data_IF_620628949609
#
_entry.id   IF_620628949609
#
_cell.length_a   1.000
_cell.length_b   1.000
_cell.length_c   1.000
_cell.angle_alpha   90.00
_cell.angle_beta   90.00
_cell.angle_gamma   90.00
#
_symmetry.space_group_name_H-M   'P 1'
#
loop_
_entity.id
_entity.type
_entity.pdbx_description
1 polymer ?
#
# COMPACT_ATOMS: atom_id res chain seq x y z
N UNK A 1 -12.96 -17.67 27.57
CA UNK A 1 -12.77 -17.04 26.53
C UNK A 1 -13.61 -17.33 25.25
N UNK A 2 -13.77 -18.31 24.53
CA UNK A 2 -14.75 -18.23 23.58
C UNK A 2 -16.38 -17.53 23.76
N UNK A 3 -17.11 -17.92 24.98
CA UNK A 3 -18.14 -17.44 25.19
C UNK A 3 -18.13 -15.64 25.64
N UNK A 4 -16.82 -15.30 25.87
CA UNK A 4 -16.59 -13.81 26.01
C UNK A 4 -16.73 -12.86 24.43
N UNK A 5 -16.14 -13.44 23.22
CA UNK A 5 -15.76 -13.82 21.94
C UNK A 5 -17.50 -13.45 21.27
N UNK A 6 -17.98 -14.30 21.79
CA UNK A 6 -19.51 -14.46 20.94
C UNK A 6 -20.62 -13.67 21.21
N UNK A 7 -20.04 -13.03 22.91
CA UNK A 7 -20.93 -11.70 23.22
C UNK A 7 -20.73 -10.69 22.97
N UNK A 8 -19.33 -10.35 22.83
CA UNK A 8 -18.89 -9.09 21.50
C UNK A 8 -19.14 -9.02 20.69
N UNK A 9 -19.14 -10.39 19.76
CA UNK A 9 -20.08 -10.71 18.31
C UNK A 9 -21.70 -10.41 18.40
N UNK A 10 -22.40 -10.67 19.19
CA UNK A 10 -23.59 -10.86 19.36
C UNK A 10 -24.50 -8.97 19.81
N UNK A 11 -23.62 -8.28 20.85
CA UNK A 11 -23.35 -6.79 20.96
C UNK A 11 -22.92 -6.22 19.49
N UNK A 12 -22.19 -6.70 18.91
CA UNK A 12 -22.07 -5.62 17.13
C UNK A 12 -23.22 -6.20 16.77
N UNK A 13 -24.11 -7.00 16.70
CA UNK A 13 -24.75 -7.81 15.76
C UNK A 13 -25.47 -6.67 16.21
N UNK A 14 -26.34 -6.96 17.84
CA UNK A 14 -27.48 -5.98 18.23
C UNK A 14 -27.48 -4.37 18.24
N UNK A 15 -26.26 -3.80 18.01
CA UNK A 15 -26.38 -2.62 18.14
C UNK A 15 -25.53 -1.86 17.03
N UNK A 16 -24.87 -2.66 15.99
CA UNK A 16 -24.51 -1.98 14.98
C UNK A 16 -23.40 -0.59 14.71
N UNK A 17 -23.35 -0.01 14.17
CA UNK A 17 -22.24 1.28 14.39
C UNK A 17 -22.17 1.95 15.75
N UNK A 18 -23.20 1.71 16.58
CA UNK A 18 -23.09 2.09 18.00
C UNK A 18 -22.54 1.34 18.75
N UNK A 19 -21.95 0.33 18.61
CA UNK A 19 -20.82 -0.67 19.08
C UNK A 19 -19.97 0.06 18.80
N UNK A 20 -19.60 0.75 17.79
CA UNK A 20 -17.88 0.95 17.15
C UNK A 20 -17.15 1.53 18.13
N UNK A 21 -17.39 2.27 19.00
CA UNK A 21 -16.01 3.04 19.67
C UNK A 21 -15.39 1.98 21.11
N UNK A 22 -16.90 1.20 21.37
CA UNK A 22 -16.23 0.24 22.12
C UNK A 22 -15.72 -0.99 21.59
N UNK A 23 -16.21 -1.18 20.71
CA UNK A 23 -15.54 -2.31 19.69
C UNK A 23 -13.57 -2.06 19.36
N UNK A 24 -13.37 -1.08 18.88
CA UNK A 24 -11.75 -0.57 18.82
C UNK A 24 -11.40 -0.18 20.62
N UNK A 25 -11.98 -0.61 21.65
CA UNK A 25 -11.83 -0.77 22.70
C UNK A 25 -10.70 -2.37 22.89
N UNK A 26 -11.59 -2.98 22.55
CA UNK A 26 -11.14 -4.90 22.82
C UNK A 26 -10.53 -5.21 21.39
N UNK A 27 -10.19 -4.53 20.57
CA UNK A 27 -10.08 -4.99 18.75
C UNK A 27 -8.25 -5.62 19.40
N UNK A 28 -7.51 -4.64 20.31
CA UNK A 28 -6.14 -5.43 20.11
C UNK A 28 -6.33 -6.56 20.82
N UNK A 29 -7.02 -6.75 22.02
CA UNK A 29 -7.06 -8.26 23.26
C UNK A 29 -7.64 -9.31 21.70
N UNK A 30 -8.39 -8.95 20.75
CA UNK A 30 -9.05 -10.00 20.16
C UNK A 30 -8.35 -10.20 19.40
N UNK A 31 -7.47 -9.05 18.33
CA UNK A 31 -6.57 -9.89 17.19
C UNK A 31 -5.22 -10.22 18.02
N UNK A 32 -5.09 -10.51 19.50
CA UNK A 32 -3.71 -11.51 20.18
C UNK A 32 -4.50 -13.01 20.26
N UNK A 33 -5.94 -13.37 20.07
CA UNK A 33 -6.33 -14.26 20.34
C UNK A 33 -6.48 -15.27 18.88
N UNK A 34 -5.94 -14.71 17.91
CA UNK A 34 -5.87 -15.10 16.58
C UNK A 34 -4.96 -16.65 16.80
N UNK A 35 -3.87 -15.93 17.72
CA UNK A 35 -2.98 -16.99 18.35
C UNK A 35 -3.52 -18.11 19.77
N UNK A 36 -4.46 -18.29 20.12
CA UNK A 36 -5.20 -19.28 21.60
C UNK A 36 -5.18 -20.60 20.76
N UNK A 37 -4.73 -20.78 21.79
CA UNK A 37 -4.15 -22.72 21.53
C UNK A 37 -5.57 -23.88 21.40
N UNK A 38 -6.71 -22.98 21.59
CA UNK A 38 -8.13 -23.36 21.71
C UNK A 38 -8.66 -23.00 20.48
N UNK A 39 -8.88 -24.03 19.48
CA UNK A 39 -9.12 -23.72 18.00
C UNK A 39 -10.19 -23.16 18.04
N UNK A 40 -11.32 -23.36 19.07
CA UNK A 40 -12.49 -22.86 19.02
C UNK A 40 -12.91 -21.40 19.15
N UNK A 41 -11.69 -20.62 20.19
CA UNK A 41 -11.25 -19.13 20.71
C UNK A 41 -11.13 -18.24 19.14
N UNK A 42 -10.30 -19.60 18.53
CA UNK A 42 -9.20 -18.41 17.53
C UNK A 42 -10.43 -18.64 16.13
N UNK A 43 -11.55 -19.52 16.03
CA UNK A 43 -12.36 -19.61 14.96
C UNK A 43 -13.32 -19.01 15.08
N UNK A 44 -14.18 -18.21 17.09
CA UNK A 44 -14.82 -17.63 16.91
C UNK A 44 -14.34 -15.52 17.08
N UNK A 45 -13.17 -15.80 17.42
CA UNK A 45 -12.70 -14.31 16.75
C UNK A 45 -12.41 -13.91 15.44
N UNK A 46 -12.35 -15.21 14.49
CA UNK A 46 -11.65 -14.82 13.43
C UNK A 46 -13.70 -14.49 12.71
N UNK A 47 -14.83 -15.08 13.19
CA UNK A 47 -15.96 -14.89 12.85
C UNK A 47 -16.44 -13.33 13.31
N UNK A 48 -15.90 -12.85 14.75
CA UNK A 48 -16.55 -11.97 15.37
C UNK A 48 -15.84 -10.56 14.66
N UNK A 49 -14.27 -10.56 14.27
CA UNK A 49 -14.15 -9.62 13.72
C UNK A 49 -14.13 -9.45 12.22
N UNK A 50 -14.08 -10.45 11.72
CA UNK A 50 -14.69 -10.20 9.94
C UNK A 50 -16.27 -9.59 10.05
N UNK A 51 -16.93 -9.96 10.95
CA UNK A 51 -17.88 -9.00 11.00
C UNK A 51 -18.16 -8.17 11.07
N UNK A 52 -17.60 -7.60 12.20
CA UNK A 52 -17.21 -6.28 12.58
C UNK A 52 -16.62 -5.93 11.24
N UNK A 53 -15.39 -6.25 11.06
CA UNK A 53 -14.37 -5.71 9.63
C UNK A 53 -15.14 -4.97 8.30
N UNK A 54 -16.52 -5.98 7.96
CA UNK A 54 -17.32 -6.04 6.86
C UNK A 54 -18.46 -5.31 6.92
N UNK A 55 -18.67 -4.78 8.58
CA UNK A 55 -19.48 -3.74 8.55
C UNK A 55 -19.89 -2.15 9.27
N UNK A 56 -18.13 -1.72 9.75
CA UNK A 56 -17.65 -0.87 10.43
C UNK A 56 -17.82 0.32 9.50
N UNK A 57 -17.61 1.44 9.84
CA UNK A 57 -17.57 2.67 9.34
C UNK A 57 -16.56 2.98 8.03
N UNK A 58 -16.49 3.26 7.28
CA UNK A 58 -15.54 3.89 6.35
C UNK A 58 -14.69 4.62 6.70
N UNK A 59 -15.26 5.71 7.79
CA UNK A 59 -14.18 6.73 8.22
C UNK A 59 -13.00 6.17 9.34
N UNK A 60 -13.77 4.86 9.60
CA UNK A 60 -12.70 4.42 11.25
C UNK A 60 -11.97 3.67 10.08
N UNK A 61 -11.62 3.44 9.06
CA UNK A 61 -10.30 2.61 8.38
C UNK A 61 -8.81 3.10 8.84
N UNK A 62 -8.94 4.69 9.04
CA UNK A 62 -7.49 4.98 9.70
C UNK A 62 -7.15 4.88 10.97
N UNK A 63 -8.32 4.68 11.50
CA UNK A 63 -8.11 4.61 12.80
C UNK A 63 -7.64 2.85 13.38
N UNK A 64 -8.83 2.40 12.63
CA UNK A 64 -8.41 0.70 12.66
C UNK A 64 -7.05 0.64 12.15
N UNK A 65 -6.37 0.95 11.12
CA UNK A 65 -5.33 0.42 10.38
C UNK A 65 -3.83 0.54 11.32
N UNK A 66 -3.38 1.06 12.31
CA UNK A 66 -2.72 0.92 13.28
C UNK A 66 -2.61 -0.54 14.03
N UNK A 67 -3.41 -0.95 13.89
CA UNK A 67 -4.03 -2.52 14.99
C UNK A 67 -3.77 -3.10 14.08
N UNK A 68 -4.10 -2.95 12.91
CA UNK A 68 -4.15 -4.14 11.97
C UNK A 68 -1.91 -4.41 11.35
N UNK A 69 -1.64 -2.93 11.15
CA UNK A 69 -0.05 -3.19 11.29
C UNK A 69 0.68 -3.46 12.49
N UNK A 70 0.22 -3.43 13.76
CA UNK A 70 0.86 -3.72 14.86
C UNK A 70 0.49 -5.37 14.67
N UNK A 71 -0.72 -5.68 14.82
CA UNK A 71 -1.34 -7.29 14.11
C UNK A 71 0.29 -8.21 12.91
N UNK A 72 -0.04 -7.46 12.29
CA UNK A 72 1.49 -7.77 11.23
C UNK A 72 2.90 -8.13 11.48
N UNK A 73 3.35 -6.98 12.48
CA UNK A 73 4.77 -7.27 13.19
C UNK A 73 4.51 -7.85 14.07
N UNK A 74 3.33 -9.16 14.78
CA UNK A 74 3.53 -10.17 15.60
C UNK A 74 4.53 -11.25 15.38
N UNK A 75 4.59 -11.63 16.50
CA UNK A 75 5.38 -13.04 15.93
C UNK A 75 4.94 -14.04 15.72
N UNK A 76 3.57 -13.96 15.52
CA UNK A 76 2.63 -15.32 15.83
C UNK A 76 1.86 -15.16 14.47
N UNK A 77 2.15 -15.85 13.47
CA UNK A 77 1.94 -16.35 11.97
C UNK A 77 0.41 -15.78 11.49
N UNK A 78 -0.27 -16.86 12.49
CA UNK A 78 -2.37 -16.64 12.80
C UNK A 78 -2.41 -15.58 12.76
N UNK A 79 -1.94 -14.79 13.64
CA UNK A 79 -2.20 -13.27 14.03
C UNK A 79 -2.05 -12.63 12.33
N UNK A 80 -0.89 -12.73 11.92
CA UNK A 80 0.07 -12.18 10.76
C UNK A 80 -1.65 -12.38 9.46
N UNK A 81 -1.48 -13.59 9.65
CA UNK A 81 -2.60 -14.10 8.58
C UNK A 81 -4.42 -13.34 8.70
N UNK A 82 -4.37 -13.39 10.22
CA UNK A 82 -5.87 -12.76 10.39
C UNK A 82 -5.92 -11.22 10.16
N UNK A 83 -5.14 -10.48 10.72
CA UNK A 83 -4.80 -9.33 10.37
C UNK A 83 -4.54 -8.62 8.61
N UNK A 84 -3.96 -9.68 7.92
CA UNK A 84 -4.06 -9.29 6.52
C UNK A 84 -5.41 -9.75 5.92
N UNK A 85 -6.00 -11.21 6.25
CA UNK A 85 -7.42 -10.86 6.07
C UNK A 85 -8.41 -9.75 5.94
N UNK A 86 -8.60 -9.42 7.33
CA UNK A 86 -9.00 -7.94 7.77
C UNK A 86 -8.84 -7.04 7.06
N UNK A 87 -7.89 -6.79 6.64
CA UNK A 87 -7.07 -6.00 5.69
C UNK A 87 -7.89 -5.82 4.06
N UNK A 88 -7.63 -6.74 4.08
CA UNK A 88 -8.66 -7.36 2.46
C UNK A 88 -10.23 -7.08 2.61
N UNK A 89 -10.80 -6.96 3.70
CA UNK A 89 -12.33 -7.26 4.17
C UNK A 89 -12.64 -5.37 4.22
N UNK A 90 -11.62 -4.81 5.11
CA UNK A 90 -11.62 -3.38 5.05
C UNK A 90 -11.47 -2.89 3.86
N UNK A 91 -10.92 -2.86 2.97
CA UNK A 91 -10.78 -2.16 1.26
C UNK A 91 -12.06 -2.66 0.39
N UNK A 92 -12.58 -3.98 0.96
CA UNK A 92 -14.07 -3.89 0.57
C UNK A 92 -14.95 -3.20 0.75
N UNK A 93 -15.22 -2.69 2.35
CA UNK A 93 -15.78 -1.60 2.94
C UNK A 93 -15.90 -0.45 3.02
N UNK A 94 -14.49 -0.09 2.68
CA UNK A 94 -13.98 1.49 3.07
C UNK A 94 -13.31 1.74 2.20
N UNK A 95 -13.52 1.50 0.67
CA UNK A 95 -12.60 2.08 -0.87
C UNK A 95 -12.07 2.94 -1.08
N UNK A 96 -12.42 3.78 -0.42
CA UNK A 96 -12.07 5.05 -0.88
C UNK A 96 -10.97 5.50 0.53
N UNK A 97 -11.05 5.29 1.64
CA UNK A 97 -10.49 5.13 2.27
C UNK A 97 -9.14 4.63 2.60
N UNK A 98 -9.60 3.51 1.71
CA UNK A 98 -8.14 2.13 1.83
C UNK A 98 -7.52 2.79 0.79
N UNK A 99 -8.10 3.45 -0.39
CA UNK A 99 -7.47 4.06 -1.51
C UNK A 99 -6.44 5.66 -0.88
N UNK A 100 -6.59 6.43 0.14
CA UNK A 100 -5.67 7.37 0.49
C UNK A 100 -4.73 6.47 1.42
N UNK A 101 -5.32 5.51 2.51
CA UNK A 101 -3.94 4.78 2.64
C UNK A 101 -3.26 4.30 2.02
N UNK A 102 -3.44 3.66 1.02
CA UNK A 102 -2.19 2.69 0.06
C UNK A 102 -1.12 2.94 0.53
N UNK A 103 -0.07 4.07 0.13
CA UNK A 103 0.93 4.37 0.45
C UNK A 103 1.40 4.33 1.95
N UNK A 104 0.74 3.69 3.03
CA UNK A 104 1.23 2.96 4.20
C UNK A 104 1.09 1.43 4.33
N UNK A 105 -0.07 0.96 3.37
CA UNK A 105 -0.39 0.05 3.54
C UNK A 105 0.64 -0.99 2.39
N UNK A 106 0.70 -0.42 1.30
CA UNK A 106 1.28 -1.31 0.32
C UNK A 106 3.21 -1.54 0.55
N UNK A 107 3.81 -0.77 1.99
CA UNK A 107 5.16 -1.38 2.48
C UNK A 107 4.81 -2.29 2.81
N UNK A 108 3.87 -1.99 4.29
CA UNK A 108 3.55 -3.13 5.26
C UNK A 108 3.12 -4.53 4.88
N UNK A 109 2.29 -4.32 4.20
CA UNK A 109 1.67 -5.72 3.37
C UNK A 109 2.94 -6.50 2.51
N UNK A 110 3.65 -5.70 1.97
CA UNK A 110 5.08 -6.13 1.48
C UNK A 110 6.06 -6.86 2.24
N UNK A 111 6.24 -6.41 2.91
CA UNK A 111 7.04 -6.73 4.49
C UNK A 111 6.56 -8.01 4.47
N UNK A 112 5.63 -8.57 4.93
CA UNK A 112 4.66 -9.64 5.00
C UNK A 112 4.87 -10.59 3.64
N UNK A 113 5.23 -9.82 2.73
CA UNK A 113 5.00 -11.22 1.66
C UNK A 113 6.76 -11.96 1.37
N UNK A 114 7.53 -11.12 2.44
CA UNK A 114 9.25 -11.46 2.85
C UNK A 114 9.06 -12.45 3.67
N UNK A 115 7.89 -12.88 4.85
CA UNK A 115 8.18 -13.95 5.85
C UNK A 115 8.43 -15.16 5.84
N UNK A 116 9.10 -15.85 6.55
CA UNK A 116 9.31 -17.50 5.94
C UNK A 116 8.29 -18.52 6.11
N UNK A 117 6.75 -18.06 6.67
CA UNK A 117 5.89 -19.25 6.26
C UNK A 117 4.92 -18.68 5.20
N UNK A 118 4.83 -19.50 4.62
CA UNK A 118 4.08 -19.24 3.18
C UNK A 118 2.74 -19.06 3.84
N UNK A 119 2.16 -19.52 4.28
CA UNK A 119 0.77 -18.42 4.89
C UNK A 119 0.66 -17.64 5.01
N UNK A 120 1.46 -16.79 5.63
CA UNK A 120 1.83 -15.32 5.90
C UNK A 120 1.93 -14.71 4.02
N UNK A 121 2.98 -14.93 3.58
CA UNK A 121 3.35 -14.85 2.01
C UNK A 121 1.67 -14.65 0.95
N UNK A 122 1.37 -15.66 1.20
CA UNK A 122 -0.06 -16.22 0.26
C UNK A 122 -0.85 -15.26 0.59
N UNK A 123 -1.29 -15.47 2.10
CA UNK A 123 -2.07 -14.17 2.62
C UNK A 123 -1.83 -12.71 2.41
N UNK A 124 -0.51 -11.89 2.98
CA UNK A 124 -0.12 -11.31 2.18
C UNK A 124 -0.93 -10.37 0.42
N UNK A 125 -0.19 -11.60 -0.11
CA UNK A 125 -0.44 -11.43 -1.82
C UNK A 125 -1.87 -10.93 -1.73
N UNK A 126 -2.47 -11.75 -1.06
CA UNK A 126 -4.32 -12.06 -1.21
C UNK A 126 -4.52 -10.30 -0.83
N UNK A 127 -4.36 -10.11 0.16
CA UNK A 127 -4.47 -9.19 0.95
C UNK A 127 -3.85 -7.48 0.17
N UNK A 128 -3.09 -7.89 -0.50
CA UNK A 128 -2.43 -6.73 -1.33
C UNK A 128 -3.47 -6.44 -2.73
N UNK A 129 -3.57 -7.83 -3.41
CA UNK A 129 -4.54 -7.87 -4.76
C UNK A 129 -5.82 -7.68 -4.10
N UNK A 130 -6.59 -7.43 -3.14
CA UNK A 130 -8.13 -6.91 -2.39
C UNK A 130 -7.98 -5.28 -2.31
N UNK A 131 -6.58 -5.25 -2.11
CA UNK A 131 -6.22 -3.70 -1.65
C UNK A 131 -6.00 -2.67 -2.89
N UNK A 132 -5.86 -3.39 -3.95
CA UNK A 132 -5.88 -2.84 -5.26
C UNK A 132 -6.35 -2.97 -5.86
N UNK A 133 -7.91 -3.12 -5.41
CA UNK A 133 -8.99 -3.20 -6.13
C UNK A 133 -9.33 -2.12 -6.43
N UNK A 134 -9.04 -0.88 -5.42
CA UNK A 134 -9.59 0.70 -5.34
C UNK A 134 -8.66 1.41 -6.35
N UNK A 135 -7.91 0.81 -7.10
CA UNK A 135 -6.82 1.75 -8.32
C UNK A 135 -7.56 1.84 -9.74
N UNK A 136 -9.06 3.00 -9.65
CA UNK A 136 -9.49 2.57 -10.66
C UNK A 136 -8.77 3.49 -12.32
N UNK A 137 -7.58 3.65 -12.42
CA UNK A 137 -6.78 4.12 -13.39
C UNK A 137 -6.70 3.40 -14.23
N UNK A 138 -7.37 3.36 -15.28
CA UNK A 138 -7.53 2.58 -16.62
C UNK A 138 -6.32 2.27 -17.37
N UNK A 139 -5.44 3.06 -17.04
CA UNK A 139 -4.15 3.23 -17.98
C UNK A 139 -2.71 1.58 -16.90
N UNK A 140 -3.31 1.53 -15.64
CA UNK A 140 -2.49 1.15 -14.96
C UNK A 140 -3.10 -0.50 -14.46
N UNK A 141 -4.81 -0.39 -14.48
CA UNK A 141 -6.00 -1.85 -14.19
C UNK A 141 -5.18 -2.56 -14.69
N UNK A 142 -4.63 -2.80 -15.47
CA UNK A 142 -4.39 -4.39 -16.76
C UNK A 142 -3.03 -4.53 -16.23
N UNK A 143 -1.97 -3.79 -15.47
CA UNK A 143 -0.40 -4.19 -15.10
C UNK A 143 -0.47 -4.35 -13.62
N UNK A 144 -1.63 -3.81 -12.94
CA UNK A 144 -1.48 -4.20 -11.21
C UNK A 144 -1.45 -5.61 -10.82
N UNK A 145 -1.67 -6.55 -11.69
CA UNK A 145 -1.43 -8.02 -11.04
C UNK A 145 0.14 -7.99 -11.33
N UNK A 146 1.22 -7.43 -12.64
CA UNK A 146 2.04 -7.78 -12.75
C UNK A 146 3.16 -6.44 -11.66
N UNK A 147 2.54 -5.58 -11.27
CA UNK A 147 2.98 -4.31 -10.51
C UNK A 147 2.78 -5.37 -8.38
N UNK A 148 2.18 -5.92 -8.05
CA UNK A 148 1.64 -6.84 -7.14
C UNK A 148 2.93 -7.76 -7.15
N UNK A 149 3.06 -8.63 -7.91
CA UNK A 149 4.03 -10.01 -8.65
C UNK A 149 5.58 -8.79 -8.06
N UNK A 150 5.85 -8.02 -8.74
CA UNK A 150 7.18 -6.91 -8.91
C UNK A 150 7.09 -6.82 -7.34
N UNK A 151 6.42 -6.50 -6.23
CA UNK A 151 6.38 -5.92 -4.89
C UNK A 151 6.84 -7.29 -4.19
N UNK A 152 6.43 -8.49 -4.60
CA UNK A 152 6.30 -9.60 -3.84
C UNK A 152 7.99 -10.00 -4.22
N UNK A 153 8.06 -9.84 -5.71
CA UNK A 153 9.78 -10.78 -5.90
C UNK A 153 10.18 -9.31 -6.65
N UNK A 154 11.46 -8.92 -5.84
CA UNK A 154 12.60 -7.98 -7.13
C UNK A 154 13.06 -8.63 -8.14
N UNK A 155 12.83 -9.71 -8.59
CA UNK A 155 13.20 -10.17 -9.98
C UNK A 155 12.29 -9.62 -10.87
N UNK A 156 11.06 -9.60 -10.66
CA UNK A 156 9.55 -9.36 -11.15
C UNK A 156 10.15 -8.10 -11.89
N UNK A 157 10.57 -7.26 -11.30
CA UNK A 157 11.13 -5.66 -11.25
C UNK A 157 11.11 -4.96 -12.62
N UNK A 158 11.85 -5.81 -13.53
CA UNK A 158 12.18 -5.62 -15.21
C UNK A 158 11.31 -5.99 -15.26
N UNK A 159 10.50 -6.77 -15.41
CA UNK A 159 9.08 -6.86 -16.36
C UNK A 159 8.12 -5.64 -16.08
N UNK A 160 8.02 -5.78 -14.37
CA UNK A 160 6.66 -4.38 -14.27
C UNK A 160 7.49 -2.88 -15.26
N UNK A 161 8.99 -2.51 -15.01
CA UNK A 161 9.13 -1.80 -15.65
C UNK A 161 9.29 -1.60 -17.40
N UNK A 162 9.29 -2.72 -17.71
CA UNK A 162 9.04 -2.42 -18.83
C UNK A 162 7.42 -2.73 -19.56
N UNK A 163 6.41 -3.01 -18.60
CA UNK A 163 5.26 -3.41 -18.97
C UNK A 163 4.48 -1.36 -18.74
N UNK A 164 5.30 -0.76 -17.61
CA UNK A 164 5.15 1.03 -17.53
C UNK A 164 5.60 1.16 -18.54
N UNK A 165 6.78 1.03 -18.89
CA UNK A 165 7.43 1.96 -20.20
C UNK A 165 6.34 1.75 -21.22
N UNK A 166 5.88 0.44 -21.84
CA UNK A 166 5.01 0.14 -22.79
C UNK A 166 3.49 1.13 -22.66
N UNK A 167 3.80 1.10 -20.98
CA UNK A 167 1.66 2.20 -21.06
C UNK A 167 1.83 3.56 -21.56
N UNK A 168 1.09 3.75 -22.03
CA UNK A 168 0.19 4.95 -22.40
C UNK A 168 -0.36 5.67 -21.06
N UNK A 169 0.46 6.63 -20.92
CA UNK A 169 -0.49 7.30 -19.48
C UNK A 169 -1.15 8.74 -20.28
N UNK A 170 -2.67 8.35 -20.36
CA UNK A 170 -2.90 9.16 -20.17
C UNK A 170 -4.44 10.02 -19.36
N UNK A 171 -4.80 9.09 -18.40
CA UNK A 171 -5.51 9.36 -17.12
C UNK A 171 -4.93 9.81 -16.14
N UNK A 172 -5.45 11.06 -15.70
CA UNK A 172 -5.19 11.62 -14.08
C UNK A 172 -4.38 10.56 -13.28
N UNK A 173 -3.32 10.55 -12.73
CA UNK A 173 -2.78 9.65 -11.81
C UNK A 173 -2.96 10.00 -10.57
N UNK A 174 -3.70 9.13 -9.44
CA UNK A 174 -4.51 9.59 -8.33
C UNK A 174 -3.16 8.77 -7.68
N UNK A 175 -3.16 9.02 -5.53
CA UNK A 175 -2.57 8.35 -4.96
C UNK A 175 -2.54 7.21 -4.82
N UNK A 176 -3.78 6.45 -5.46
CA UNK A 176 -3.50 4.90 -4.97
C UNK A 176 -3.17 4.34 -6.13
N UNK A 177 -3.02 4.28 -7.34
CA UNK A 177 -2.05 4.29 -8.54
C UNK A 177 -0.37 4.81 -7.93
N UNK A 178 0.08 5.66 -7.76
CA UNK A 178 1.31 6.01 -7.19
C UNK A 178 1.83 5.28 -5.89
N UNK A 179 0.91 4.46 -5.46
CA UNK A 179 1.02 3.50 -3.82
C UNK A 179 1.94 2.35 -4.46
N UNK A 180 1.14 1.37 -5.68
CA UNK A 180 1.42 0.78 -5.97
C UNK A 180 2.80 0.56 -7.04
N UNK A 181 3.11 1.48 -7.74
CA UNK A 181 4.32 2.04 -8.93
C UNK A 181 5.07 2.51 -8.35
N UNK A 182 5.10 3.68 -7.09
CA UNK A 182 6.53 3.78 -6.47
C UNK A 182 7.32 3.15 -6.29
N UNK A 183 7.09 2.31 -5.23
CA UNK A 183 8.09 1.00 -4.81
C UNK A 183 8.83 0.56 -5.53
N UNK A 184 8.07 0.15 -6.82
CA UNK A 184 8.84 -0.59 -8.27
C UNK A 184 9.50 0.43 -8.83
N UNK A 185 9.64 1.60 -9.24
CA UNK A 185 10.06 3.34 -9.43
C UNK A 185 11.11 2.90 -8.20
N UNK A 186 10.89 2.89 -7.22
CA UNK A 186 11.95 3.21 -6.00
C UNK A 186 13.01 1.95 -5.82
N UNK A 187 13.28 0.71 -6.07
CA UNK A 187 13.86 0.12 -6.45
C UNK A 187 14.29 0.01 -7.82
N UNK A 188 13.67 0.69 -8.76
CA UNK A 188 14.78 0.67 -9.98
C UNK A 188 15.80 1.62 -10.18
N UNK A 189 15.42 3.08 -9.45
CA UNK A 189 15.88 3.76 -8.80
C UNK A 189 17.66 3.85 -8.90
N UNK A 190 17.34 3.04 -7.64
CA UNK A 190 18.83 1.84 -6.75
C UNK A 190 19.32 0.93 -7.81
N UNK A 191 18.32 0.32 -8.72
CA UNK A 191 19.62 -0.48 -9.16
C UNK A 191 21.08 -0.02 -10.10
N UNK A 192 21.49 -1.12 -9.45
CA UNK A 192 22.79 -0.69 -10.26
C UNK A 192 23.13 -0.70 -12.30
N UNK A 193 22.18 -1.44 -12.77
CA UNK A 193 21.77 -1.36 -14.05
C UNK A 193 21.25 0.33 -14.31
N UNK A 194 22.11 1.35 -15.82
CA UNK A 194 21.57 2.50 -15.61
C UNK A 194 20.68 2.43 -16.62
N UNK A 195 20.25 1.78 -17.30
CA UNK A 195 19.00 1.13 -18.05
C UNK A 195 17.56 1.40 -17.07
N UNK A 196 17.87 0.15 -16.27
CA UNK A 196 16.59 0.46 -15.09
C UNK A 196 16.34 2.21 -14.67
N UNK A 197 17.52 3.20 -14.12
CA UNK A 197 17.19 4.24 -13.97
C UNK A 197 16.58 5.15 -14.95
N UNK A 198 17.13 4.19 -16.47
CA UNK A 198 16.40 5.20 -17.23
C UNK A 198 14.95 5.52 -17.58
N UNK A 199 14.64 4.05 -17.78
CA UNK A 199 13.17 3.84 -17.42
C UNK A 199 12.59 4.25 -16.48
N UNK A 200 12.83 4.15 -15.23
CA UNK A 200 12.17 4.89 -13.99
C UNK A 200 12.21 6.57 -14.45
N UNK A 201 12.96 6.88 -14.76
CA UNK A 201 13.17 8.45 -14.80
C UNK A 201 12.25 8.84 -15.72
N UNK A 202 12.28 8.21 -17.10
CA UNK A 202 10.80 8.09 -18.26
C UNK A 202 9.36 8.07 -17.51
N UNK A 203 9.57 6.91 -16.77
CA UNK A 203 7.93 6.91 -16.28
C UNK A 203 7.92 7.95 -14.79
N UNK A 204 8.61 8.13 -14.03
CA UNK A 204 8.46 9.48 -13.84
C UNK A 204 7.83 10.61 -14.30
N UNK A 205 8.85 11.34 -15.39
CA UNK A 205 8.55 11.98 -15.92
C UNK A 205 6.85 12.32 -16.50
N UNK A 206 6.53 10.78 -16.96
CA UNK A 206 4.87 10.81 -17.94
C UNK A 206 4.11 10.76 -16.95
N UNK A 207 4.20 10.12 -15.68
CA UNK A 207 3.17 10.28 -14.51
C UNK A 207 2.94 11.28 -13.72
N UNK A 208 4.35 11.95 -13.63
CA UNK A 208 3.92 13.11 -12.80
C UNK A 208 3.26 14.53 -13.51
N UNK A 209 3.59 14.52 -14.99
CA UNK A 209 2.31 15.32 -15.90
C UNK A 209 0.95 15.07 -15.84
N UNK A 210 0.49 14.37 -15.17
CA UNK A 210 -1.33 13.57 -14.99
C UNK A 210 -1.51 13.80 -13.55
N UNK A 211 -0.78 14.06 -12.64
CA UNK A 211 -0.85 14.69 -11.17
C UNK A 211 -1.75 16.08 -11.38
N UNK A 212 -2.83 15.84 -10.54
CA UNK A 212 -3.39 16.96 -10.51
C UNK A 212 -3.63 17.62 -9.39
N UNK A 213 -3.29 17.30 -8.03
CA UNK A 213 -3.40 17.07 -6.72
C UNK A 213 -2.25 16.45 -6.07
N UNK A 214 -1.18 17.83 -5.78
CA UNK A 214 -0.18 17.62 -5.06
C UNK A 214 -0.04 16.66 -3.53
N UNK A 215 -1.13 16.67 -3.26
CA UNK A 215 -1.97 15.94 -2.18
C UNK A 215 -1.80 14.46 -2.44
N UNK A 216 -1.45 13.46 -3.52
CA UNK A 216 -1.66 12.95 -4.36
C UNK A 216 -0.16 12.26 -4.30
N UNK A 217 1.20 13.28 -4.35
CA UNK A 217 2.28 12.87 -4.51
C UNK A 217 2.33 12.86 -3.22
N UNK A 218 2.33 14.17 -2.56
CA UNK A 218 2.94 14.30 -1.10
C UNK A 218 3.62 12.60 0.18
N UNK A 219 2.79 11.70 -0.25
CA UNK A 219 3.25 10.10 0.51
C UNK A 219 4.96 9.80 0.11
N UNK A 220 4.84 10.38 -1.12
CA UNK A 220 6.17 9.95 -1.75
C UNK A 220 7.45 10.52 -2.37
N UNK A 221 7.33 11.93 -1.91
CA UNK A 221 8.59 13.15 -1.79
C UNK A 221 9.87 12.39 -1.31
N UNK A 222 9.38 11.90 -0.44
CA UNK A 222 10.93 11.47 0.37
C UNK A 222 11.31 9.77 -0.38
N UNK A 223 10.43 9.45 -0.82
CA UNK A 223 11.10 8.46 -1.93
C UNK A 223 11.30 8.94 -3.39
N UNK A 224 11.04 9.57 -3.84
CA UNK A 224 11.45 10.02 -5.33
C UNK A 224 12.29 10.76 -5.52
N UNK A 225 11.90 11.87 -4.80
CA UNK A 225 12.64 13.14 -4.75
C UNK A 225 14.73 13.13 -4.66
N UNK A 226 14.77 12.40 -3.55
CA UNK A 226 16.15 12.24 -3.30
C UNK A 226 17.01 11.17 -4.03
N UNK A 227 16.15 9.76 -4.66
CA UNK A 227 16.81 8.81 -5.82
C UNK A 227 16.51 9.63 -7.34
N UNK A 228 16.31 10.47 -7.60
CA UNK A 228 16.10 11.39 -8.64
C UNK A 228 17.37 12.55 -8.54
N UNK A 229 17.76 13.04 -7.79
CA UNK A 229 18.90 14.10 -7.57
C UNK A 229 19.74 12.98 -7.36
N UNK A 230 20.09 11.59 -7.18
CA UNK A 230 21.00 10.72 -6.59
C UNK A 230 21.18 10.04 -7.91
N UNK A 231 20.40 10.23 -9.33
CA UNK A 231 20.24 9.80 -10.67
C UNK A 231 21.36 10.95 -11.16
N UNK A 232 20.36 12.06 -10.79
CA UNK A 232 21.27 13.47 -11.93
C UNK A 232 22.64 13.86 -11.22
N UNK A 233 22.86 13.45 -10.04
CA UNK A 233 24.11 13.67 -9.37
C UNK A 233 25.31 12.72 -9.92
N UNK A 234 24.97 11.52 -9.43
CA UNK A 234 25.94 10.29 -9.29
C UNK A 234 25.92 9.87 -10.70
N UNK A 235 25.13 9.71 -11.75
CA UNK A 235 25.55 8.52 -12.84
C UNK A 235 26.31 9.06 -13.22
N UNK A 236 27.56 7.91 -14.23
CA UNK A 236 28.24 8.88 -15.37
C UNK A 236 27.75 9.03 -16.42
N UNK A 237 26.73 8.53 -16.99
CA UNK A 237 26.30 8.84 -18.06
C UNK A 237 25.70 10.50 -18.12
N UNK A 238 26.14 11.39 -18.92
CA UNK A 238 25.44 12.35 -18.95
C UNK A 238 24.06 12.52 -19.69
N UNK A 239 23.71 11.85 -20.69
CA UNK A 239 22.25 11.22 -21.01
C UNK A 239 21.37 11.01 -20.09
N UNK A 240 21.94 9.75 -19.31
CA UNK A 240 20.87 9.60 -17.83
C UNK A 240 20.69 10.79 -16.83
N UNK A 241 21.66 11.63 -16.39
CA UNK A 241 21.80 12.78 -15.55
C UNK A 241 20.31 13.80 -15.92
N UNK A 242 20.83 13.66 -17.25
CA UNK A 242 19.55 14.51 -17.89
C UNK A 242 18.14 14.20 -17.57
N UNK A 243 18.01 13.12 -18.07
CA UNK A 243 16.83 12.21 -17.63
C UNK A 243 16.51 12.34 -15.79
N UNK A 244 17.23 11.99 -15.15
CA UNK A 244 17.18 12.17 -13.80
C UNK A 244 16.69 13.76 -13.49
N UNK A 245 17.45 14.83 -13.94
CA UNK A 245 17.18 16.43 -13.87
C UNK A 245 15.46 16.43 -14.28
N UNK A 246 15.39 16.12 -15.52
CA UNK A 246 13.87 15.99 -16.21
C UNK A 246 13.09 15.85 -15.31
N UNK A 247 12.90 14.15 -14.81
CA UNK A 247 12.10 14.02 -14.11
C UNK A 247 11.74 14.47 -12.48
N UNK A 248 12.85 14.94 -12.18
CA UNK A 248 13.18 15.65 -11.01
C UNK A 248 12.23 17.02 -11.05
N UNK A 249 12.75 17.76 -12.05
CA UNK A 249 11.94 18.97 -12.57
C UNK A 249 10.76 18.93 -12.55
N UNK A 250 9.83 18.03 -13.48
CA UNK A 250 8.33 17.57 -13.53
C UNK A 250 7.76 17.21 -11.92
N UNK A 251 8.09 16.26 -11.54
CA UNK A 251 8.19 15.89 -10.04
C UNK A 251 7.86 17.07 -9.21
N UNK A 252 8.79 18.64 -9.01
CA UNK A 252 8.79 19.77 -8.42
C UNK A 252 8.03 20.48 -9.12
N UNK A 253 7.64 20.42 -10.44
CA UNK A 253 6.41 21.29 -11.31
C UNK A 253 5.04 20.88 -10.61
N UNK A 254 5.10 19.67 -10.66
CA UNK A 254 3.55 18.84 -10.46
C UNK A 254 3.04 19.23 -8.51
N UNK A 255 3.89 19.56 -8.24
CA UNK A 255 4.11 19.44 -6.45
C UNK A 255 3.68 20.97 -5.84
N UNK A 256 4.39 22.02 -7.01
CA UNK A 256 4.21 23.44 -7.01
C UNK A 256 2.84 23.32 -7.57
N UNK A 257 2.53 23.26 -8.87
CA UNK A 257 1.24 23.71 -9.37
C UNK A 257 -0.04 23.11 -9.30
N UNK A 258 0.25 21.93 -8.28
CA UNK A 258 -0.91 21.47 -7.11
C UNK A 258 -1.31 21.44 -6.11
N UNK A 259 -0.54 22.94 -5.59
CA UNK A 259 -0.28 24.05 -4.34
C UNK A 259 0.70 23.32 -3.20
N UNK A 260 1.36 22.09 -3.42
CA UNK A 260 2.03 21.55 -2.34
C UNK A 260 3.26 22.35 -2.45
N UNK A 261 4.21 21.93 -0.78
CA UNK A 261 5.50 22.32 -0.92
C UNK A 261 6.28 21.17 -1.11
N UNK A 262 7.30 22.18 -1.88
CA UNK A 262 8.70 21.61 -1.77
C UNK A 262 9.49 21.25 -0.85
N UNK A 263 10.93 20.08 -0.32
CA UNK A 263 11.68 20.42 0.84
C UNK A 263 12.63 21.35 0.02
N UNK A 264 12.91 22.11 0.78
CA UNK A 264 13.84 23.12 0.44
C UNK A 264 15.49 22.94 -0.32
N UNK A 265 16.07 21.79 -0.02
CA UNK A 265 17.13 20.54 -0.68
C UNK A 265 16.70 20.64 -1.23
N UNK A 266 15.14 20.83 -2.71
CA UNK A 266 14.94 20.34 -4.01
C UNK A 266 14.17 21.49 -4.61
N UNK A 267 13.98 22.71 -4.17
CA UNK A 267 13.93 23.78 -4.96
C UNK A 267 14.51 24.42 -5.87
#
# INVERSE_FOLDING_TARGET
REGAVFVVHELHKALGLHAEPYFMLVLPALVERYDDKVKGVAAAVDACLMAFFQAVNPYAAATLLPHLFTGMSTISWKTKVGCLKLLGALAHTAPTQVGQLLPEIVPKVTENMWDTKPEVKQAAKSSLGECCTVIHNPDVQPIVPVLISANANPKENVTALDRLMGTTFVSQVDRPTLAIIVPVLGRGLRDRDVQMKRKCCVVVDNMCKLVCDAKDVEPFIDKLLPELKRVEEEVPIPEIRAYGAKAKATLVKAIKDGGGKVPAEFE
#
